data_IF_181627358956
#
_entry.id   IF_181627358956
#
_cell.length_a   1.000
_cell.length_b   1.000
_cell.length_c   1.000
_cell.angle_alpha   90.00
_cell.angle_beta   90.00
_cell.angle_gamma   90.00
#
_symmetry.space_group_name_H-M   'P 1'
#
loop_
_entity.id
_entity.type
_entity.pdbx_description
1 polymer ?
#
# COMPACT_ATOMS: atom_id res chain seq x y z
N UNK A 1 1.09 27.56 16.82
CA UNK A 1 0.07 26.87 16.28
C UNK A 1 -0.78 25.77 17.03
N UNK A 2 -0.02 24.68 17.35
CA UNK A 2 -0.33 23.71 18.93
C UNK A 2 -0.67 24.24 19.98
N UNK A 3 0.13 25.07 20.36
CA UNK A 3 -0.55 25.67 21.67
C UNK A 3 -1.21 26.44 21.56
N UNK A 4 -1.96 27.60 20.38
CA UNK A 4 -3.28 27.67 20.45
C UNK A 4 -4.31 26.98 20.17
N UNK A 5 -3.98 25.68 19.61
CA UNK A 5 -5.36 24.57 19.84
C UNK A 5 -5.75 24.27 21.06
N UNK A 6 -4.43 23.86 21.94
CA UNK A 6 -4.61 23.22 23.39
C UNK A 6 -4.88 24.66 23.86
N UNK A 7 -4.83 25.75 23.43
CA UNK A 7 -6.06 26.55 24.55
C UNK A 7 -6.85 27.39 24.09
N UNK A 8 -7.48 26.72 22.89
CA UNK A 8 -8.43 26.65 22.23
C UNK A 8 -8.80 28.23 21.82
N UNK A 9 -7.93 28.35 21.02
CA UNK A 9 -8.19 29.89 20.48
C UNK A 9 -7.98 29.62 18.44
N UNK A 10 -8.70 28.31 18.79
CA UNK A 10 -8.73 27.77 17.20
C UNK A 10 -10.03 27.13 17.45
N UNK A 11 -11.19 27.15 16.27
CA UNK A 11 -12.47 26.60 16.64
C UNK A 11 -12.36 25.60 15.52
N UNK A 12 -11.65 25.59 14.40
CA UNK A 12 -11.59 24.73 12.98
C UNK A 12 -10.23 23.99 12.62
N UNK A 13 -10.38 23.22 12.56
CA UNK A 13 -8.44 22.72 12.66
C UNK A 13 -8.54 21.84 10.90
N UNK A 14 -8.07 22.52 9.85
CA UNK A 14 -8.49 21.28 8.74
C UNK A 14 -6.44 21.06 8.29
N UNK A 15 -6.53 19.76 8.13
CA UNK A 15 -5.28 19.01 7.62
C UNK A 15 -5.20 17.97 7.23
N UNK A 16 -4.20 17.19 6.90
CA UNK A 16 -3.80 15.78 6.67
C UNK A 16 -3.82 14.93 7.61
N UNK A 17 -3.95 13.68 7.63
CA UNK A 17 -3.32 12.19 8.09
C UNK A 17 -2.67 12.50 9.09
N UNK A 18 -1.71 13.47 9.13
CA UNK A 18 -0.40 13.80 9.77
C UNK A 18 -1.13 14.64 11.07
N UNK A 19 -1.94 15.02 11.26
CA UNK A 19 -2.71 16.22 12.29
C UNK A 19 -3.51 14.04 13.59
N UNK A 20 -3.74 13.62 12.73
CA UNK A 20 -4.46 12.21 13.42
C UNK A 20 -3.01 11.26 14.06
N UNK A 21 -1.69 11.64 13.96
CA UNK A 21 -0.77 11.08 14.60
C UNK A 21 -0.15 11.75 15.50
N UNK A 22 0.36 11.73 16.50
CA UNK A 22 1.22 12.57 17.67
C UNK A 22 0.29 13.85 18.97
N UNK A 23 -0.89 14.02 18.33
CA UNK A 23 -1.51 15.25 18.84
C UNK A 23 -2.64 14.81 19.76
N UNK A 24 -2.85 15.30 20.89
CA UNK A 24 -3.94 15.22 21.73
C UNK A 24 -5.09 16.38 22.06
N UNK A 25 -6.41 16.27 21.05
CA UNK A 25 -6.94 17.53 21.77
C UNK A 25 -7.88 17.27 22.31
N UNK A 26 -8.19 17.84 23.72
CA UNK A 26 -8.84 17.29 24.75
C UNK A 26 -10.37 17.80 24.44
N UNK A 27 -10.52 18.57 24.03
CA UNK A 27 -12.14 19.37 23.38
C UNK A 27 -12.60 18.93 21.99
N UNK A 28 -11.97 18.13 21.36
CA UNK A 28 -12.02 17.27 20.15
C UNK A 28 -13.27 16.93 20.19
N UNK A 29 -14.42 17.79 19.76
CA UNK A 29 -15.97 17.04 19.82
C UNK A 29 -16.47 16.33 18.49
N UNK A 30 -15.54 16.86 17.03
CA UNK A 30 -16.16 16.42 15.97
C UNK A 30 -15.23 16.37 14.88
N UNK A 31 -15.16 15.41 14.33
CA UNK A 31 -14.35 14.74 13.04
C UNK A 31 -14.63 14.68 11.93
N UNK A 32 -14.32 15.12 11.00
CA UNK A 32 -15.09 15.46 9.51
C UNK A 32 -13.80 15.07 8.53
N UNK A 33 -13.94 13.92 8.63
CA UNK A 33 -13.69 13.11 7.14
C UNK A 33 -13.66 13.43 5.47
N UNK A 34 -13.11 14.65 4.84
CA UNK A 34 -13.56 14.99 3.98
C UNK A 34 -13.38 13.71 2.58
N UNK A 35 -13.52 13.66 1.63
CA UNK A 35 -13.57 12.44 0.99
C UNK A 35 -12.81 10.85 1.76
N UNK A 36 -13.85 10.03 2.34
CA UNK A 36 -13.43 9.08 3.11
C UNK A 36 -13.73 7.52 1.67
N UNK A 37 -13.83 8.04 0.67
CA UNK A 37 -13.50 7.15 -0.25
C UNK A 37 -12.49 6.02 -0.55
N UNK A 38 -12.54 4.98 -0.40
CA UNK A 38 -11.32 4.56 -0.64
C UNK A 38 -10.60 4.02 -1.94
N UNK A 39 -10.43 5.59 -2.39
CA UNK A 39 -10.00 5.52 -3.88
C UNK A 39 -8.29 4.93 -3.78
N UNK A 40 -8.14 3.98 -3.03
CA UNK A 40 -6.66 3.23 -2.95
C UNK A 40 -6.58 3.34 -4.76
N UNK A 41 -5.28 3.71 -4.88
CA UNK A 41 -4.57 3.78 -6.70
C UNK A 41 -4.65 2.25 -7.15
N UNK A 42 -5.15 1.24 -6.47
CA UNK A 42 -4.73 -0.21 -6.87
C UNK A 42 -3.24 -0.58 -6.18
N UNK A 43 -2.40 0.36 -5.80
CA UNK A 43 -0.83 0.21 -5.86
C UNK A 43 -0.23 -0.94 -4.47
N UNK A 44 -1.64 -0.83 -3.82
CA UNK A 44 -0.81 -1.32 -2.36
C UNK A 44 -1.86 -2.24 -1.61
N UNK A 45 -1.86 -3.57 -1.54
CA UNK A 45 -2.04 -4.58 -1.03
C UNK A 45 -3.07 -4.52 0.44
N UNK A 46 -2.09 -3.45 1.27
CA UNK A 46 -2.51 -3.36 2.72
C UNK A 46 -3.44 -1.70 2.55
N UNK A 47 -3.93 -1.30 1.58
CA UNK A 47 -4.74 0.26 1.71
C UNK A 47 -5.52 0.09 2.38
N UNK A 48 -6.83 -1.36 2.79
CA UNK A 48 -7.69 -1.32 3.30
C UNK A 48 -7.45 -1.35 4.57
N UNK A 49 -6.36 -1.94 4.92
CA UNK A 49 -5.34 -2.05 6.47
C UNK A 49 -5.41 -0.80 7.01
N UNK A 50 -4.85 -0.07 6.23
CA UNK A 50 -4.06 1.06 6.67
C UNK A 50 -5.25 2.55 6.61
N UNK A 51 -6.03 2.64 6.21
CA UNK A 51 -7.22 3.08 5.87
C UNK A 51 -8.31 2.59 7.30
N UNK A 52 -8.42 1.27 7.05
CA UNK A 52 -9.33 0.88 8.84
C UNK A 52 -8.44 1.53 9.63
N UNK A 53 -7.51 1.33 10.10
CA UNK A 53 -5.94 1.87 11.12
C UNK A 53 -6.50 2.84 11.22
N UNK A 54 -6.01 3.99 10.28
CA UNK A 54 -6.09 5.45 10.40
C UNK A 54 -8.07 5.86 10.77
N UNK A 55 -9.06 4.88 10.45
CA UNK A 55 -10.02 5.69 10.73
C UNK A 55 -10.11 5.49 12.16
N UNK A 56 -10.13 3.97 12.80
CA UNK A 56 -9.89 3.43 14.08
C UNK A 56 -8.76 4.83 15.27
N UNK A 57 -7.61 5.28 14.58
CA UNK A 57 -7.16 5.57 15.03
C UNK A 57 -8.17 7.66 15.25
N UNK A 58 -8.75 7.68 14.36
CA UNK A 58 -9.37 8.66 14.60
C UNK A 58 -10.43 8.90 15.32
N UNK A 59 -11.44 7.53 15.48
CA UNK A 59 -12.42 7.28 16.25
C UNK A 59 -11.84 7.10 17.80
N UNK A 60 -10.72 6.31 18.10
CA UNK A 60 -9.78 6.68 19.13
C UNK A 60 -9.69 7.95 20.20
N UNK A 61 -9.82 9.28 18.90
CA UNK A 61 -9.40 10.49 19.12
C UNK A 61 -10.62 11.03 20.23
N UNK A 62 -11.41 11.13 19.06
CA UNK A 62 -12.74 11.85 19.23
C UNK A 62 -13.47 11.41 20.48
N UNK A 63 -13.69 9.64 21.09
CA UNK A 63 -13.76 9.67 22.26
C UNK A 63 -13.54 9.45 23.50
N UNK A 64 -12.00 10.01 23.34
CA UNK A 64 -11.52 9.89 25.02
C UNK A 64 -11.51 10.88 25.72
N UNK A 65 -11.96 12.08 25.29
CA UNK A 65 -12.82 13.26 25.86
C UNK A 65 -13.98 13.18 26.55
N UNK A 66 -14.80 12.84 25.59
CA UNK A 66 -16.30 12.93 25.77
C UNK A 66 -16.89 12.11 25.04
N UNK A 67 -18.50 11.95 25.39
CA UNK A 67 -18.89 11.14 25.29
C UNK A 67 -20.14 11.30 23.86
N UNK A 68 -19.89 12.27 24.01
CA UNK A 68 -20.69 12.51 22.56
C UNK A 68 -20.16 13.61 21.40
N UNK A 69 -18.70 12.81 21.20
CA UNK A 69 -17.70 13.02 20.41
C UNK A 69 -18.29 12.31 18.87
N UNK A 70 -18.44 13.19 17.64
CA UNK A 70 -19.05 13.12 16.24
C UNK A 70 -17.83 12.60 15.44
N UNK A 71 -17.91 11.49 14.61
CA UNK A 71 -17.59 11.43 13.41
C UNK A 71 -18.40 11.42 12.23
N UNK A 72 -17.66 12.34 11.10
CA UNK A 72 -18.38 12.46 10.05
C UNK A 72 -17.67 11.87 8.83
N UNK A 73 -17.61 10.86 7.85
CA UNK A 73 -17.86 10.34 7.06
C UNK A 73 -17.99 10.51 5.30
N UNK A 74 -17.33 11.57 5.20
CA UNK A 74 -17.99 12.73 3.41
C UNK A 74 -17.73 10.98 2.56
N UNK A 75 -18.70 10.34 2.15
CA UNK A 75 -18.34 9.27 0.94
C UNK A 75 -19.43 9.12 0.02
N UNK A 76 -19.15 8.78 -1.48
CA UNK A 76 -19.88 8.31 -2.43
C UNK A 76 -20.64 7.08 -2.53
N UNK A 77 -19.79 6.26 -1.78
CA UNK A 77 -20.15 4.73 -1.41
C UNK A 77 -20.55 4.78 0.50
N UNK A 78 -21.47 4.82 1.25
CA UNK A 78 -21.82 4.61 2.18
C UNK A 78 -22.03 3.46 2.65
N UNK A 79 -22.03 2.39 1.41
CA UNK A 79 -22.14 1.05 2.27
C UNK A 79 -20.82 0.50 1.86
N UNK A 80 -19.82 1.07 1.50
CA UNK A 80 -18.61 0.60 1.46
C UNK A 80 -18.35 -0.38 2.96
N UNK A 81 -17.85 -1.80 3.02
CA UNK A 81 -17.63 -2.61 3.16
C UNK A 81 -16.36 -2.32 4.71
N UNK A 82 -15.80 -1.27 4.58
CA UNK A 82 -14.83 -0.32 5.31
C UNK A 82 -15.49 0.24 6.18
N UNK A 83 -16.16 0.99 5.48
CA UNK A 83 -17.11 2.43 6.32
C UNK A 83 -17.94 1.46 7.21
N UNK A 84 -18.72 0.52 6.61
CA UNK A 84 -19.96 0.16 7.83
C UNK A 84 -19.02 -0.87 8.72
N UNK A 85 -18.14 -1.68 8.64
CA UNK A 85 -17.25 -2.08 9.93
C UNK A 85 -16.74 -1.41 10.87
N UNK A 86 -16.47 -0.43 10.43
CA UNK A 86 -16.10 0.84 11.36
C UNK A 86 -16.76 1.38 12.11
N UNK A 87 -17.75 2.12 11.87
CA UNK A 87 -19.07 2.39 12.12
C UNK A 87 -19.67 0.81 13.07
N UNK A 88 -20.09 0.36 12.69
CA UNK A 88 -20.12 -1.08 13.19
C UNK A 88 -19.09 -1.75 14.72
N UNK A 89 -17.98 -1.17 14.53
CA UNK A 89 -16.91 -1.59 15.17
C UNK A 89 -16.57 -3.17 15.42
N UNK A 90 -16.58 -3.47 13.64
CA UNK A 90 -16.40 -5.43 14.23
C UNK A 90 -15.34 -5.38 13.12
N UNK A 91 -14.17 -4.96 13.30
CA UNK A 91 -12.63 -5.19 12.85
C UNK A 91 -12.26 -6.63 12.01
N UNK A 92 -12.65 -7.60 13.23
CA UNK A 92 -12.44 -8.99 12.64
C UNK A 92 -13.41 -9.62 11.58
N UNK A 93 -14.56 -9.13 11.46
CA UNK A 93 -15.73 -9.73 10.47
C UNK A 93 -14.62 -9.29 8.78
N UNK A 94 -14.08 -7.89 9.12
CA UNK A 94 -14.09 -7.27 7.75
C UNK A 94 -12.18 -8.42 7.47
N UNK A 95 -11.09 -8.35 8.50
CA UNK A 95 -10.33 -9.53 8.50
C UNK A 95 -10.40 -10.84 8.40
N UNK A 96 -10.99 -11.62 8.42
CA UNK A 96 -11.29 -12.72 7.83
C UNK A 96 -11.79 -12.19 6.50
N UNK A 97 -13.08 -11.65 6.17
CA UNK A 97 -13.20 -11.72 4.48
C UNK A 97 -12.20 -10.92 3.73
N UNK A 98 -11.57 -10.34 4.07
CA UNK A 98 -10.01 -10.16 3.28
C UNK A 98 -8.93 -11.16 3.15
N UNK A 99 -9.06 -11.91 4.26
CA UNK A 99 -8.03 -13.25 4.18
C UNK A 99 -9.06 -14.53 2.64
N UNK A 100 -9.93 -14.26 3.12
CA UNK A 100 -10.65 -15.31 2.36
C UNK A 100 -10.57 -14.83 0.68
N UNK A 101 -10.32 -13.74 0.23
CA UNK A 101 -10.49 -12.81 -0.60
C UNK A 101 -8.88 -12.72 -1.23
N UNK A 102 -7.99 -12.87 -0.29
CA UNK A 102 -6.29 -13.45 -1.03
C UNK A 102 -6.00 -14.85 -1.11
N UNK A 103 -6.58 -15.67 -0.25
CA UNK A 103 -6.70 -16.79 -0.67
C UNK A 103 -6.84 -16.70 -1.70
N UNK A 104 -8.46 -16.47 -2.17
CA UNK A 104 -8.66 -16.95 -3.61
C UNK A 104 -8.10 -16.76 -4.34
N UNK A 105 -7.64 -15.07 -4.89
CA UNK A 105 -6.26 -14.65 -5.18
C UNK A 105 -4.96 -14.83 -5.13
N UNK A 106 -4.86 -15.75 -4.62
CA UNK A 106 -3.36 -16.35 -4.06
C UNK A 106 -2.92 -14.89 -3.87
N UNK A 107 -2.57 -14.22 -2.84
CA UNK A 107 -1.89 -13.01 -2.50
C UNK A 107 -1.47 -13.40 -0.93
N UNK A 108 -0.40 -12.45 -0.61
CA UNK A 108 0.10 -12.52 0.33
C UNK A 108 -1.14 -12.90 1.85
N UNK A 109 -0.76 -13.38 3.38
CA UNK A 109 0.36 -14.30 3.35
C UNK A 109 0.26 -15.86 2.53
N UNK A 110 -0.60 -15.87 1.56
CA UNK A 110 -0.77 -17.29 0.85
C UNK A 110 0.11 -17.24 -0.28
N UNK A 111 0.75 -16.73 -0.69
CA UNK A 111 1.75 -16.78 -1.09
C UNK A 111 3.02 -15.79 -1.11
N UNK A 112 3.95 -15.22 -2.14
CA UNK A 112 5.30 -14.55 -1.61
C UNK A 112 5.40 -13.58 -2.91
N UNK A 113 5.22 -12.53 -2.72
CA UNK A 113 5.79 -11.38 -3.60
C UNK A 113 7.33 -11.12 -3.36
N UNK A 114 7.80 -10.55 -4.42
CA UNK A 114 8.75 -9.83 -4.96
C UNK A 114 9.13 -8.81 -6.00
N UNK A 115 9.11 -7.98 -5.88
CA UNK A 115 8.99 -6.52 -6.94
C UNK A 115 10.13 -6.31 -7.55
N UNK A 116 10.51 -6.13 -8.75
CA UNK A 116 12.26 -6.08 -9.63
C UNK A 116 11.63 -4.60 -10.38
N UNK A 117 12.05 -3.52 -9.88
CA UNK A 117 12.23 -2.22 -10.52
C UNK A 117 13.59 -2.00 -11.47
N UNK A 118 13.12 -2.03 -12.43
CA UNK A 118 14.79 -1.90 -13.66
C UNK A 118 14.30 -0.57 -13.77
N UNK A 119 15.53 0.25 -13.52
CA UNK A 119 15.59 1.67 -13.89
C UNK A 119 16.68 2.02 -15.01
N UNK A 120 16.56 3.05 -15.73
CA UNK A 120 17.07 3.46 -17.18
C UNK A 120 16.87 4.89 -17.33
N UNK A 121 18.10 5.69 -18.06
CA UNK A 121 17.89 7.18 -18.70
C UNK A 121 16.39 6.73 -20.12
N UNK A 122 16.67 5.44 -20.42
CA UNK A 122 15.76 5.31 -21.45
C UNK A 122 14.59 4.42 -21.23
N UNK A 123 13.14 4.78 -21.62
CA UNK A 123 12.43 3.80 -21.40
C UNK A 123 12.25 2.65 -22.12
N UNK A 124 12.94 2.49 -23.14
CA UNK A 124 13.39 1.68 -23.84
C UNK A 124 13.80 0.24 -23.78
N UNK A 125 15.14 1.07 -22.57
CA UNK A 125 16.06 0.09 -22.06
C UNK A 125 15.41 -0.17 -20.83
N UNK A 126 14.95 0.01 -20.16
CA UNK A 126 14.04 -0.15 -19.01
C UNK A 126 13.10 -1.45 -18.89
N UNK A 127 12.43 -1.29 -20.53
CA UNK A 127 11.70 -2.23 -20.54
C UNK A 127 12.15 -3.39 -21.46
N UNK A 128 13.10 -3.32 -22.05
CA UNK A 128 13.78 -4.13 -23.03
C UNK A 128 14.45 -5.41 -21.67
N UNK A 129 15.43 -4.09 -21.03
CA UNK A 129 15.76 -5.26 -19.56
C UNK A 129 14.98 -5.98 -18.99
N UNK A 130 13.58 -5.43 -18.60
CA UNK A 130 12.93 -6.39 -17.71
C UNK A 130 11.97 -7.23 -18.83
N UNK A 131 11.92 -7.18 -19.73
CA UNK A 131 11.94 -8.22 -20.29
C UNK A 131 12.94 -9.67 -21.24
N UNK A 132 14.19 -9.08 -20.91
CA UNK A 132 15.40 -10.06 -20.63
C UNK A 132 14.94 -10.86 -19.46
N UNK A 133 15.23 -10.23 -18.34
CA UNK A 133 14.99 -10.42 -17.02
C UNK A 133 13.50 -11.72 -16.66
N UNK A 134 13.10 -10.89 -17.27
CA UNK A 134 11.33 -11.42 -17.33
C UNK A 134 11.42 -13.11 -17.60
N UNK A 135 11.89 -13.08 -19.22
CA UNK A 135 12.37 -14.52 -20.23
C UNK A 135 13.26 -15.28 -19.13
N UNK A 136 14.25 -15.24 -18.31
CA UNK A 136 14.85 -15.87 -17.60
C UNK A 136 14.49 -16.44 -16.40
N UNK A 137 13.52 -15.63 -15.66
CA UNK A 137 13.18 -16.14 -14.43
C UNK A 137 11.71 -16.78 -14.79
N UNK A 138 10.95 -16.94 -15.83
CA UNK A 138 9.55 -17.74 -16.18
C UNK A 138 10.11 -19.23 -16.43
N UNK A 139 11.39 -19.31 -16.51
CA UNK A 139 12.16 -21.11 -16.45
C UNK A 139 11.88 -21.42 -15.19
N UNK A 140 11.50 -20.93 -14.09
CA UNK A 140 11.91 -21.63 -12.70
C UNK A 140 10.25 -21.82 -12.81
N UNK A 141 9.74 -23.28 -12.48
CA UNK A 141 8.91 -24.08 -12.25
C UNK A 141 8.36 -23.32 -10.44
N UNK A 142 6.66 -23.13 -10.79
CA UNK A 142 6.15 -22.16 -9.71
C UNK A 142 6.27 -21.40 -9.31
N UNK A 143 7.03 -20.53 -9.92
CA UNK A 143 7.05 -18.82 -10.60
C UNK A 143 6.41 -18.75 -11.44
N UNK A 144 5.46 -17.05 -11.29
CA UNK A 144 4.86 -16.18 -12.09
C UNK A 144 5.27 -15.19 -12.18
N UNK A 145 5.52 -14.35 -13.18
CA UNK A 145 6.31 -13.34 -13.63
C UNK A 145 5.26 -12.71 -13.90
N UNK A 146 4.40 -10.84 -13.79
CA UNK A 146 3.49 -10.40 -13.88
C UNK A 146 4.45 -9.10 -14.52
N UNK A 147 3.83 -8.34 -15.46
CA UNK A 147 4.30 -7.27 -16.46
C UNK A 147 5.44 -8.18 -17.39
N UNK A 148 6.26 -7.08 -17.94
CA UNK A 148 6.44 -5.65 -17.14
C UNK A 148 5.52 -4.42 -17.73
N UNK A 149 5.89 -3.89 -16.80
CA UNK A 149 4.83 -2.31 -17.21
C UNK A 149 5.35 -1.57 -16.23
N UNK A 150 4.58 -0.20 -16.44
CA UNK A 150 5.23 1.12 -15.57
C UNK A 150 5.23 1.35 -14.27
N UNK A 151 5.91 1.23 -13.71
CA UNK A 151 6.05 1.41 -12.52
C UNK A 151 5.43 2.42 -11.97
N UNK A 152 4.08 2.56 -10.84
CA UNK A 152 3.72 3.82 -10.59
C UNK A 152 3.95 5.36 -10.36
N UNK A 153 5.41 5.48 -10.03
CA UNK A 153 6.12 6.33 -10.23
C UNK A 153 6.96 5.94 -11.28
N UNK A 154 6.73 6.10 -13.01
CA UNK A 154 7.23 6.08 -13.74
C UNK A 154 8.31 6.44 -13.96
N UNK A 155 8.81 7.91 -13.60
CA UNK A 155 10.43 8.41 -13.75
C UNK A 155 10.68 8.99 -12.47
N UNK A 156 11.86 8.69 -12.01
CA UNK A 156 12.45 9.59 -10.39
C UNK A 156 13.40 9.71 -11.04
N UNK A 157 14.57 10.54 -10.92
CA UNK A 157 15.85 11.40 -10.70
C UNK A 157 16.34 11.01 -12.31
N UNK A 158 15.32 11.52 -13.02
CA UNK A 158 15.77 11.21 -14.38
C UNK A 158 15.38 9.73 -15.17
N UNK A 159 15.62 9.18 -14.26
CA UNK A 159 15.44 7.69 -15.08
C UNK A 159 13.91 6.95 -14.87
N UNK A 160 13.78 6.57 -16.24
CA UNK A 160 11.84 5.66 -16.19
C UNK A 160 12.22 4.66 -15.55
N UNK A 161 11.20 4.03 -14.82
CA UNK A 161 10.93 2.57 -13.92
C UNK A 161 10.02 1.74 -14.43
N UNK A 162 10.05 0.60 -14.82
CA UNK A 162 9.62 -0.79 -15.30
C UNK A 162 9.51 -1.79 -14.29
N UNK A 163 8.49 -1.99 -14.11
CA UNK A 163 8.17 -3.26 -12.97
C UNK A 163 8.20 -4.04 -13.19
N UNK A 164 8.44 -5.42 -12.89
CA UNK A 164 8.12 -6.92 -13.04
C UNK A 164 7.55 -7.23 -11.15
N UNK A 165 6.59 -7.78 -11.51
CA UNK A 165 6.14 -8.24 -10.08
C UNK A 165 6.09 -9.70 -10.28
N UNK A 166 6.75 -10.38 -9.50
CA UNK A 166 7.15 -12.40 -9.21
C UNK A 166 6.18 -12.42 -8.30
N UNK A 167 5.73 -13.62 -8.14
CA UNK A 167 4.70 -14.38 -7.61
C UNK A 167 4.78 -15.80 -7.46
N UNK A 168 5.24 -16.46 -6.17
CA UNK A 168 5.67 -18.00 -5.99
C UNK A 168 4.54 -18.38 -5.07
N UNK A 169 4.21 -19.69 -4.73
CA UNK A 169 4.10 -20.36 -3.54
C UNK A 169 4.48 -19.85 -2.68
N UNK A 170 3.89 -19.44 -1.41
CA UNK A 170 4.61 -19.64 0.07
C UNK A 170 5.96 -20.63 0.18
N UNK A 171 5.43 -21.62 -0.17
CA UNK A 171 6.38 -22.85 0.45
C UNK A 171 7.91 -22.92 -0.66
N UNK A 172 8.00 -22.33 -1.66
CA UNK A 172 8.78 -22.11 -2.55
C UNK A 172 9.73 -21.29 -2.21
N UNK A 173 10.96 -21.43 -2.14
CA UNK A 173 12.43 -20.54 -1.86
C UNK A 173 12.03 -19.61 -2.96
N UNK A 174 11.46 -18.67 -3.40
CA UNK A 174 11.50 -17.94 -4.46
C UNK A 174 12.84 -17.33 -4.44
N UNK A 175 13.17 -16.39 -3.35
CA UNK A 175 14.49 -15.16 -2.97
C UNK A 175 15.71 -16.40 -3.92
N UNK A 176 15.66 -17.58 -2.66
CA UNK A 176 16.98 -18.39 -3.44
C UNK A 176 17.28 -18.32 -5.01
N UNK A 177 15.82 -19.30 -5.72
CA UNK A 177 16.68 -19.04 -7.04
C UNK A 177 16.15 -17.98 -7.72
N UNK A 178 15.02 -16.61 -7.38
CA UNK A 178 16.05 -15.43 -7.88
C UNK A 178 17.12 -15.20 -7.97
N UNK A 179 17.59 -15.55 -6.79
CA UNK A 179 19.05 -14.85 -6.43
C UNK A 179 20.01 -15.17 -7.71
N UNK A 180 19.89 -16.59 -7.69
CA UNK A 180 20.78 -17.51 -8.27
C UNK A 180 20.63 -17.19 -9.88
N UNK A 181 19.62 -16.88 -10.24
CA UNK A 181 19.12 -16.39 -11.42
C UNK A 181 20.22 -14.57 -11.89
N UNK A 182 19.65 -13.66 -10.94
CA UNK A 182 19.84 -12.48 -10.61
C UNK A 182 21.38 -12.18 -11.07
N UNK A 183 22.21 -13.11 -10.03
CA UNK A 183 24.21 -12.97 -10.06
C UNK A 183 24.33 -13.70 -11.25
N UNK A 184 23.49 -14.67 -12.04
CA UNK A 184 24.25 -15.25 -13.59
C UNK A 184 23.63 -14.22 -14.75
N UNK A 185 22.86 -12.89 -14.20
CA UNK A 185 22.27 -12.10 -15.23
C UNK A 185 23.66 -11.17 -15.82
N UNK A 186 23.60 -11.27 -16.81
CA UNK A 186 24.86 -9.96 -17.23
C UNK A 186 23.67 -8.76 -18.14
N UNK A 187 23.66 -8.18 -16.82
CA UNK A 187 22.58 -6.68 -17.21
C UNK A 187 23.79 -5.33 -17.88
N UNK A 188 23.02 -4.84 -18.75
CA UNK A 188 23.40 -3.74 -19.19
C UNK A 188 24.47 -2.30 -18.08
N UNK A 189 25.13 -1.87 -18.16
CA UNK A 189 25.91 -0.98 -17.50
C UNK A 189 24.58 0.30 -16.98
N UNK A 190 23.99 0.20 -18.17
CA UNK A 190 22.82 1.18 -18.53
C UNK A 190 21.65 1.05 -17.58
N UNK A 191 21.31 -0.10 -16.60
CA UNK A 191 20.21 -0.67 -16.67
C UNK A 191 20.60 -0.70 -14.84
N UNK A 192 20.06 -0.18 -14.06
CA UNK A 192 19.76 -0.54 -12.62
C UNK A 192 18.76 -1.18 -12.10
N UNK A 193 18.83 -2.55 -11.48
CA UNK A 193 18.04 -3.47 -10.81
C UNK A 193 17.91 -2.80 -9.17
N UNK A 194 16.48 -2.63 -9.02
CA UNK A 194 16.58 -2.81 -7.41
C UNK A 194 15.12 -3.67 -6.92
N UNK A 195 15.51 -4.76 -6.12
CA UNK A 195 14.49 -5.67 -5.70
C UNK A 195 14.15 -5.65 -4.10
N UNK A 196 12.59 -5.52 -4.04
CA UNK A 196 12.02 -5.72 -2.92
C UNK A 196 11.33 -7.01 -2.47
N UNK A 197 11.71 -7.62 -2.01
CA UNK A 197 10.90 -8.92 -1.22
C UNK A 197 9.95 -8.67 -0.24
N UNK A 198 9.02 -9.25 -0.62
CA UNK A 198 7.72 -9.07 0.40
C UNK A 198 7.47 -7.68 0.15
N UNK A 199 6.98 -6.69 -0.77
CA UNK A 199 6.90 -5.44 -1.11
C UNK A 199 5.72 -5.02 0.11
N UNK A 200 5.58 -4.02 0.72
CA UNK A 200 4.88 -3.50 1.72
C UNK A 200 4.05 -2.51 1.11
N UNK A 201 4.21 -1.60 -0.12
CA UNK A 201 3.78 -1.06 -1.22
C UNK A 201 4.44 -1.36 -2.31
N UNK A 202 3.99 -1.20 -3.44
CA UNK A 202 4.62 -1.53 -5.13
C UNK A 202 4.69 0.42 -5.59
N UNK A 203 4.72 1.67 -4.84
CA UNK A 203 5.48 2.49 -5.65
C UNK A 203 7.05 2.51 -5.61
#
# INVERSE_FOLDING_TARGET
>A
MIDEIIEQKVDILVGTQMISKGYNFPKLNCIIVVDADFTGKGYDLRTTEKNIQLYNQLSGRAGRFSRDSIIVYQTINPEHQVLTNIIQNKPESFFIKELSLRKENNLPPFSRLISLIISSESKENSFRGAIEIKIKIEKIKGIQVLGPIDSPIFKKKKKYRTRLLIRSDSKILCQKYLLNVLENLKISRKIKLTVDVDPINFT
#
